data_IF_333553106563
#
_entry.id   IF_333553106563
#
_cell.length_a   1.000
_cell.length_b   1.000
_cell.length_c   1.000
_cell.angle_alpha   90.00
_cell.angle_beta   90.00
_cell.angle_gamma   90.00
#
_symmetry.space_group_name_H-M   'P 1'
#
loop_
_entity.id
_entity.type
_entity.pdbx_description
1 polymer ?
#
# COMPACT_ATOMS: atom_id res chain seq x y z
N UNK A 1 -6.65 -17.71 -10.69
CA UNK A 1 -6.86 -17.72 -8.74
C UNK A 1 -6.32 -18.57 -8.02
N UNK A 2 -7.73 -19.99 -8.40
CA UNK A 2 -7.01 -20.61 -7.17
C UNK A 2 -5.95 -21.90 -7.14
N UNK A 3 -5.24 -21.70 -7.87
CA UNK A 3 -4.01 -22.56 -8.34
C UNK A 3 -2.95 -21.97 -8.13
N UNK A 4 -2.59 -20.49 -8.27
CA UNK A 4 -1.50 -19.12 -8.10
C UNK A 4 -1.49 -19.30 -6.61
N UNK A 5 -3.05 -18.77 -5.82
CA UNK A 5 -2.43 -18.88 -4.16
C UNK A 5 -2.59 -20.58 -3.84
N UNK A 6 -2.94 -21.16 -4.45
CA UNK A 6 -2.42 -22.49 -3.30
C UNK A 6 -0.45 -22.75 -4.07
N UNK A 7 -0.11 -21.98 -4.77
CA UNK A 7 1.11 -22.46 -4.96
C UNK A 7 1.98 -21.43 -4.00
N UNK A 8 1.01 -20.25 -3.53
CA UNK A 8 1.76 -19.54 -2.94
C UNK A 8 1.66 -20.06 -1.00
N UNK A 9 0.60 -20.74 -0.97
CA UNK A 9 0.77 -21.55 0.50
C UNK A 9 1.92 -22.28 0.90
N UNK A 10 2.36 -22.94 0.02
CA UNK A 10 3.71 -23.91 0.24
C UNK A 10 5.43 -22.67 -0.01
N UNK A 11 4.76 -21.27 0.14
CA UNK A 11 6.32 -20.39 0.43
C UNK A 11 6.61 -20.58 1.86
N UNK A 12 5.72 -20.35 2.89
CA UNK A 12 5.98 -20.55 4.34
C UNK A 12 6.69 -21.85 4.64
N UNK A 13 6.28 -22.66 4.09
CA UNK A 13 6.81 -24.29 4.33
C UNK A 13 8.44 -23.59 3.74
N UNK A 14 8.45 -23.56 2.25
CA UNK A 14 10.24 -23.38 1.88
C UNK A 14 10.97 -22.82 2.44
N UNK A 15 10.23 -21.77 2.95
CA UNK A 15 11.06 -20.72 4.34
C UNK A 15 11.64 -21.53 5.36
N UNK A 16 10.96 -22.35 6.22
CA UNK A 16 10.85 -23.62 7.34
C UNK A 16 12.38 -24.23 7.07
N UNK A 17 12.29 -24.85 5.82
CA UNK A 17 13.07 -25.96 5.28
C UNK A 17 14.27 -24.75 4.68
N UNK A 18 14.62 -24.12 4.54
CA UNK A 18 15.52 -23.02 4.43
C UNK A 18 16.00 -23.15 5.58
N UNK A 19 15.49 -21.91 6.44
CA UNK A 19 16.10 -21.76 7.52
C UNK A 19 16.80 -23.20 8.44
N UNK A 20 15.62 -24.64 8.61
CA UNK A 20 16.45 -25.11 9.62
C UNK A 20 17.82 -26.27 8.49
N UNK A 21 17.47 -26.03 7.24
CA UNK A 21 18.49 -26.53 6.93
C UNK A 21 19.72 -25.51 7.08
N UNK A 22 19.79 -24.15 7.24
CA UNK A 22 20.68 -23.45 7.54
C UNK A 22 21.36 -23.41 9.04
N UNK A 23 20.56 -23.77 10.08
CA UNK A 23 20.72 -24.10 11.27
C UNK A 23 21.49 -25.33 11.60
N UNK A 24 21.18 -26.08 10.70
CA UNK A 24 21.80 -27.22 10.68
C UNK A 24 23.86 -27.25 10.07
N UNK A 25 23.53 -25.89 9.26
CA UNK A 25 24.70 -26.15 8.76
C UNK A 25 25.12 -26.59 7.74
N UNK A 26 24.09 -27.24 7.05
CA UNK A 26 24.06 -27.73 5.81
C UNK A 26 24.27 -26.64 4.36
N UNK A 27 24.19 -25.81 4.34
CA UNK A 27 24.40 -24.64 3.95
C UNK A 27 24.94 -23.32 4.47
N UNK A 28 25.46 -22.53 3.40
CA UNK A 28 26.26 -21.26 3.33
C UNK A 28 25.18 -20.44 3.40
N UNK A 29 25.89 -19.31 4.85
CA UNK A 29 24.75 -17.66 4.27
C UNK A 29 24.32 -17.12 2.60
N UNK A 30 25.80 -17.60 1.73
CA UNK A 30 25.27 -16.79 0.95
C UNK A 30 24.31 -17.89 -0.38
N UNK A 31 24.02 -19.44 0.05
CA UNK A 31 22.88 -19.91 -0.40
C UNK A 31 21.95 -19.75 0.16
N UNK A 32 21.50 -19.53 1.47
CA UNK A 32 20.45 -19.14 1.97
C UNK A 32 20.19 -17.66 1.69
N UNK A 33 20.72 -16.81 1.47
CA UNK A 33 20.42 -15.25 0.76
C UNK A 33 19.62 -15.70 -0.34
N UNK A 34 19.98 -16.24 -1.31
CA UNK A 34 19.81 -16.46 -2.61
C UNK A 34 18.49 -17.41 -3.07
N UNK A 35 18.17 -18.36 -1.57
CA UNK A 35 17.19 -18.92 -1.32
C UNK A 35 15.96 -17.84 -0.90
N UNK A 36 16.32 -17.25 -0.28
CA UNK A 36 15.00 -16.18 0.67
C UNK A 36 14.84 -15.60 -0.58
N UNK A 37 15.76 -14.93 -1.75
CA UNK A 37 15.57 -14.19 -2.87
C UNK A 37 14.64 -14.28 -3.86
N UNK A 38 15.05 -15.97 -4.00
CA UNK A 38 14.22 -16.58 -5.12
C UNK A 38 12.74 -16.82 -4.91
N UNK A 39 12.86 -17.42 -3.18
CA UNK A 39 11.20 -17.38 -3.16
C UNK A 39 10.73 -16.24 -3.00
N UNK A 40 10.79 -14.79 -2.43
CA UNK A 40 10.46 -13.85 -2.51
C UNK A 40 9.99 -13.30 -3.95
N UNK A 41 10.90 -13.63 -5.29
CA UNK A 41 10.38 -13.89 -6.06
C UNK A 41 9.70 -14.69 -6.85
N UNK A 42 9.79 -15.42 -6.59
CA UNK A 42 8.21 -16.67 -6.84
C UNK A 42 7.06 -16.06 -6.21
N UNK A 43 7.06 -15.57 -5.06
CA UNK A 43 5.83 -15.33 -4.31
C UNK A 43 5.10 -13.95 -5.07
N UNK A 44 6.21 -12.68 -6.03
CA UNK A 44 5.78 -11.82 -6.42
C UNK A 44 5.48 -12.32 -7.52
N UNK A 45 5.39 -13.11 -8.32
CA UNK A 45 5.41 -13.40 -9.60
C UNK A 45 3.65 -14.19 -9.57
N UNK A 46 3.52 -14.94 -8.51
CA UNK A 46 2.36 -15.68 -7.89
C UNK A 46 0.85 -14.11 -7.66
N UNK A 47 1.71 -13.92 -6.58
CA UNK A 47 1.00 -12.54 -6.49
C UNK A 47 0.43 -11.53 -7.72
N UNK A 48 1.32 -11.57 -8.44
CA UNK A 48 0.66 -10.97 -9.76
C UNK A 48 -0.19 -11.21 -10.66
N UNK A 49 -0.16 -12.56 -10.33
CA UNK A 49 -1.57 -13.24 -11.00
C UNK A 49 -2.62 -13.73 -10.33
N UNK A 50 -2.77 -13.84 -9.16
CA UNK A 50 -3.89 -13.95 -8.33
C UNK A 50 -4.58 -12.67 -7.57
N UNK A 51 -3.74 -11.59 -7.64
CA UNK A 51 -4.51 -10.37 -6.91
C UNK A 51 -5.49 -9.60 -7.67
N UNK A 52 -4.68 -9.55 -9.31
CA UNK A 52 -5.62 -9.09 -10.31
C UNK A 52 -6.74 -9.79 -10.33
N UNK A 53 -6.59 -10.66 -10.49
CA UNK A 53 -8.13 -12.10 -10.52
C UNK A 53 -8.95 -11.95 -9.67
N UNK A 54 -7.93 -12.08 -8.49
CA UNK A 54 -9.29 -12.31 -7.17
C UNK A 54 -10.09 -10.90 -7.36
N UNK A 55 -9.40 -9.49 -7.56
CA UNK A 55 -10.26 -8.33 -7.66
C UNK A 55 -11.01 -8.52 -8.69
N UNK A 56 -10.72 -8.95 -10.16
CA UNK A 56 -11.67 -8.95 -11.03
C UNK A 56 -12.74 -10.17 -10.78
N UNK A 57 -12.95 -10.95 -9.79
CA UNK A 57 -13.79 -11.91 -9.60
C UNK A 57 -14.95 -11.35 -8.72
N UNK A 58 -14.63 -10.45 -8.00
CA UNK A 58 -15.94 -9.84 -6.81
C UNK A 58 -16.99 -9.48 -7.20
N UNK A 59 -16.85 -8.84 -8.20
CA UNK A 59 -18.45 -7.93 -9.36
C UNK A 59 -19.31 -9.15 -9.72
N UNK A 60 -18.33 -10.12 -9.96
CA UNK A 60 -19.64 -11.67 -10.21
C UNK A 60 -20.48 -12.59 -8.82
N UNK A 61 -19.27 -12.53 -7.98
CA UNK A 61 -19.59 -13.06 -6.41
C UNK A 61 -20.64 -12.44 -5.54
N UNK A 62 -21.12 -10.97 -6.02
CA UNK A 62 -21.99 -10.28 -5.28
C UNK A 62 -22.77 -9.93 -6.17
N UNK A 63 -24.31 -10.47 -5.79
CA UNK A 63 -25.58 -9.28 -6.04
C UNK A 63 -25.26 -7.87 -6.34
N UNK A 64 -25.78 -6.86 -7.56
CA UNK A 64 -26.03 -5.76 -8.23
C UNK A 64 -25.99 -4.96 -6.15
N UNK A 65 -26.96 -5.01 -6.00
CA UNK A 65 -27.94 -4.80 -5.06
C UNK A 65 -26.65 -5.02 -3.51
N UNK A 66 -26.05 -5.55 -3.34
CA UNK A 66 -25.09 -5.72 -2.10
C UNK A 66 -23.71 -5.28 -2.58
N UNK A 67 -23.63 -4.59 -4.05
CA UNK A 67 -21.78 -3.95 -4.05
C UNK A 67 -21.50 -2.81 -3.27
N UNK A 68 -22.33 -1.80 -2.90
CA UNK A 68 -21.48 -0.65 -1.54
C UNK A 68 -21.41 -1.74 -0.27
N UNK A 69 -22.41 -2.34 0.04
CA UNK A 69 -21.77 -3.41 1.11
C UNK A 69 -20.63 -4.56 1.55
N UNK A 70 -20.81 -4.98 0.53
CA UNK A 70 -18.82 -5.83 0.02
C UNK A 70 -18.02 -4.76 -0.09
N UNK A 71 -18.01 -3.84 -0.98
CA UNK A 71 -17.01 -3.11 -1.30
C UNK A 71 -16.24 -2.18 0.36
N UNK A 72 -17.62 -1.63 1.27
CA UNK A 72 -17.38 -1.52 2.60
C UNK A 72 -16.57 -2.67 3.53
N UNK A 73 -17.28 -4.00 3.15
CA UNK A 73 -16.20 -5.20 4.19
C UNK A 73 -15.05 -5.33 3.98
N UNK A 74 -15.10 -5.28 2.61
CA UNK A 74 -13.39 -5.55 1.59
C UNK A 74 -12.73 -4.12 2.36
N UNK A 75 -13.00 -3.00 2.36
CA UNK A 75 -12.13 -1.87 3.01
C UNK A 75 -12.02 -2.08 4.75
N UNK A 76 -12.72 -2.82 5.52
CA UNK A 76 -12.43 -3.01 6.61
C UNK A 76 -11.83 -3.93 6.90
N UNK A 77 -11.94 -5.44 6.20
CA UNK A 77 -11.01 -6.38 6.04
C UNK A 77 -9.53 -5.91 5.79
N UNK A 78 -9.14 -5.02 4.48
CA UNK A 78 -7.96 -4.44 4.28
C UNK A 78 -7.20 -3.85 5.26
N UNK A 79 -8.48 -2.92 6.09
CA UNK A 79 -8.00 -1.69 6.93
C UNK A 79 -7.45 -2.68 8.33
N UNK A 80 -8.26 -3.65 8.51
CA UNK A 80 -7.90 -4.61 10.11
C UNK A 80 -7.06 -5.06 9.95
N UNK A 81 -6.72 -5.98 8.88
CA UNK A 81 -5.45 -6.62 8.27
C UNK A 81 -3.87 -5.85 7.92
N UNK A 82 -3.91 -3.99 7.83
CA UNK A 82 -3.25 -3.45 8.07
C UNK A 82 -2.54 -3.52 9.67
N UNK A 83 -3.58 -3.23 10.29
CA UNK A 83 -2.94 -2.91 12.09
C UNK A 83 -3.25 -4.30 12.73
N UNK A 84 -3.99 -5.66 12.29
CA UNK A 84 -3.63 -6.85 13.12
C UNK A 84 -2.60 -7.81 12.78
N UNK A 85 -2.29 -7.64 11.32
CA UNK A 85 -0.77 -8.75 10.95
C UNK A 85 0.00 -8.41 11.55
N UNK A 86 0.48 -6.73 11.32
CA UNK A 86 2.05 -6.67 11.70
C UNK A 86 2.24 -6.87 13.11
N UNK A 87 0.79 -6.45 14.36
CA UNK A 87 0.83 -6.72 15.88
C UNK A 87 0.82 -8.47 16.13
N UNK A 88 0.09 -9.06 15.59
CA UNK A 88 0.19 -10.72 15.97
C UNK A 88 1.67 -11.20 14.89
N UNK A 89 1.96 -10.91 14.06
CA UNK A 89 3.37 -11.46 13.16
C UNK A 89 4.77 -10.58 14.64
N UNK A 90 4.51 -9.93 15.04
CA UNK A 90 5.31 -9.42 15.76
C UNK A 90 5.38 -10.42 17.16
N UNK A 91 4.29 -9.88 17.78
CA UNK A 91 4.26 -11.08 18.94
C UNK A 91 4.45 -12.21 18.79
N UNK A 92 3.88 -13.03 18.02
CA UNK A 92 3.96 -14.50 17.44
C UNK A 92 5.32 -14.91 17.48
N UNK A 93 6.63 -13.97 16.58
CA UNK A 93 7.83 -14.07 16.29
C UNK A 93 8.97 -13.60 17.75
N UNK A 94 8.03 -12.58 18.86
CA UNK A 94 8.68 -12.62 19.70
C UNK A 94 8.64 -13.68 20.67
N UNK A 95 7.86 -14.44 20.43
CA UNK A 95 7.21 -15.88 21.68
C UNK A 95 7.33 -17.19 20.98
N UNK A 96 6.89 -17.44 20.12
CA UNK A 96 7.21 -18.60 19.35
C UNK A 96 8.46 -18.27 18.33
N UNK A 97 9.17 -17.96 17.99
CA UNK A 97 10.26 -17.61 16.91
C UNK A 97 9.77 -18.01 15.33
N UNK A 98 10.62 -18.03 14.41
CA UNK A 98 10.48 -17.72 13.44
C UNK A 98 9.76 -19.18 12.80
N UNK A 99 9.90 -20.06 12.90
CA UNK A 99 9.26 -21.16 12.52
C UNK A 99 8.21 -21.69 12.78
N UNK A 100 7.74 -21.82 14.07
CA UNK A 100 6.37 -21.64 14.67
C UNK A 100 5.36 -20.79 14.13
N UNK A 101 5.93 -19.53 13.73
CA UNK A 101 5.20 -18.03 13.15
C UNK A 101 4.55 -18.88 12.02
N UNK A 102 5.81 -18.97 11.34
CA UNK A 102 5.90 -19.27 9.57
C UNK A 102 4.98 -20.89 9.31
N UNK A 103 4.85 -21.25 10.10
CA UNK A 103 3.67 -22.65 10.28
C UNK A 103 2.51 -22.10 10.63
N UNK A 104 1.99 -21.51 11.27
CA UNK A 104 0.86 -21.23 11.57
C UNK A 104 0.05 -19.77 10.55
N UNK A 105 1.42 -19.05 9.74
CA UNK A 105 1.05 -18.46 8.31
C UNK A 105 0.67 -19.47 7.44
N UNK A 106 1.38 -20.52 7.18
CA UNK A 106 1.05 -21.74 6.68
C UNK A 106 -0.10 -22.25 6.68
N UNK A 107 -0.64 -22.89 7.56
CA UNK A 107 -1.74 -23.38 8.04
C UNK A 107 -3.26 -22.04 7.83
N UNK A 108 -2.97 -20.74 8.06
CA UNK A 108 -3.91 -19.45 7.92
C UNK A 108 -4.15 -19.53 5.98
N UNK A 109 -2.98 -19.74 5.41
CA UNK A 109 -3.02 -19.68 4.11
C UNK A 109 -3.39 -20.82 3.40
N UNK A 110 -3.37 -22.29 4.30
CA UNK A 110 -4.32 -23.30 3.89
C UNK A 110 -5.67 -23.25 3.61
N UNK A 111 -6.07 -22.91 4.73
CA UNK A 111 -7.38 -22.40 5.26
C UNK A 111 -7.77 -21.35 4.23
N UNK A 112 -7.42 -20.34 3.91
CA UNK A 112 -7.39 -19.71 2.87
C UNK A 112 -7.98 -20.11 1.69
N UNK A 113 -7.12 -21.23 1.04
CA UNK A 113 -7.08 -22.15 -0.07
C UNK A 113 -8.07 -22.95 -0.10
N UNK A 114 -8.75 -23.31 0.73
CA UNK A 114 -9.42 -24.63 1.28
C UNK A 114 -10.87 -23.63 0.74
N UNK A 115 -11.03 -22.38 1.29
CA UNK A 115 -12.07 -21.27 0.88
C UNK A 115 -12.50 -21.07 -0.05
N UNK A 116 -11.38 -21.08 -0.84
CA UNK A 116 -10.90 -20.58 -2.22
C UNK A 116 -11.82 -22.00 -3.26
N UNK A 117 -11.61 -23.03 -2.72
CA UNK A 117 -11.39 -24.36 -3.75
C UNK A 117 -13.44 -24.22 -3.89
N UNK A 118 -13.98 -24.06 -2.35
CA UNK A 118 -15.54 -23.78 -2.14
C UNK A 118 -16.07 -23.05 -3.18
N UNK A 119 -15.33 -22.04 -3.82
CA UNK A 119 -16.13 -21.58 -4.78
C UNK A 119 -16.57 -21.96 -5.76
N UNK A 120 -18.15 -22.11 -6.25
CA UNK A 120 -18.13 -22.54 -7.24
C UNK A 120 -17.69 -21.90 -8.79
N UNK A 121 -17.18 -22.55 -10.04
CA UNK A 121 -16.79 -22.07 -10.87
C UNK A 121 -17.81 -22.00 -11.84
N UNK A 122 -18.13 -20.26 -12.25
CA UNK A 122 -18.80 -20.27 -13.05
C UNK A 122 -18.46 -19.80 -13.93
N UNK A 123 -18.77 -20.16 -15.36
CA UNK A 123 -18.34 -19.38 -15.95
C UNK A 123 -18.61 -18.41 -16.70
N UNK A 124 -17.41 -17.70 -16.46
CA UNK A 124 -17.39 -15.96 -16.34
C UNK A 124 -17.89 -15.15 -17.94
N UNK A 125 -18.51 -14.53 -18.65
CA UNK A 125 -18.71 -14.41 -19.93
C UNK A 125 -17.04 -13.42 -20.22
N UNK A 126 -16.63 -14.21 -20.98
CA UNK A 126 -15.17 -13.94 -21.77
C UNK A 126 -15.38 -12.10 -22.21
N UNK A 127 -15.03 -11.12 -21.24
CA UNK A 127 -14.79 -9.48 -21.84
C UNK A 127 -14.41 -9.53 -23.81
N UNK A 128 -15.10 -9.12 -23.99
CA UNK A 128 -14.35 -8.48 -25.96
C UNK A 128 -12.56 -7.89 -25.85
N UNK A 129 -11.94 -8.95 -26.57
CA UNK A 129 -10.41 -8.31 -26.83
C UNK A 129 -10.97 -7.24 -27.84
N UNK A 130 -10.87 -5.60 -26.76
CA UNK A 130 -10.66 -4.34 -27.30
C UNK A 130 -9.00 -4.34 -27.18
N UNK A 131 -8.81 -3.89 -27.99
CA UNK A 131 -7.16 -3.42 -27.98
C UNK A 131 -6.89 -2.44 -26.89
N UNK A 132 -5.89 -3.07 -25.95
CA UNK A 132 -5.99 -2.64 -24.52
C UNK A 132 -4.62 -1.94 -24.60
N UNK A 133 -3.70 -1.51 -25.83
CA UNK A 133 -3.41 -0.77 -26.06
C UNK A 133 -3.99 1.04 -26.17
N UNK A 134 -4.75 0.82 -27.20
CA UNK A 134 -5.34 1.45 -27.79
C UNK A 134 -6.46 2.53 -26.87
N UNK A 135 -7.15 1.73 -25.81
CA UNK A 135 -7.77 1.92 -24.85
C UNK A 135 -6.99 2.73 -23.89
N UNK A 136 -5.64 2.27 -23.33
CA UNK A 136 -4.99 2.87 -21.87
C UNK A 136 -4.67 4.20 -22.25
N UNK A 137 -3.99 4.30 -24.11
CA UNK A 137 -3.77 5.73 -24.38
C UNK A 137 -4.71 7.00 -24.18
N UNK A 138 -5.97 6.43 -24.55
CA UNK A 138 -7.21 7.34 -24.21
C UNK A 138 -7.68 7.85 -22.43
N UNK A 139 -7.15 6.61 -21.90
CA UNK A 139 -7.59 6.96 -20.29
C UNK A 139 -6.00 8.02 -19.78
N UNK A 140 -5.29 7.04 -20.91
CA UNK A 140 -3.62 8.50 -19.97
C UNK A 140 -3.93 9.59 -21.01
N UNK A 141 -4.14 10.10 -21.90
CA UNK A 141 -4.25 11.37 -22.28
C UNK A 141 -5.87 12.05 -21.74
N UNK A 142 -6.32 11.43 -20.83
CA UNK A 142 -7.95 12.27 -20.20
C UNK A 142 -6.96 12.53 -18.85
N UNK A 143 -6.18 11.46 -18.64
CA UNK A 143 -5.51 11.82 -16.84
C UNK A 143 -4.68 13.38 -17.32
N UNK A 144 -3.94 13.10 -18.34
CA UNK A 144 -3.00 14.57 -18.49
C UNK A 144 -3.85 15.52 -18.92
N UNK A 145 -4.63 16.05 -19.43
CA UNK A 145 -5.85 16.59 -19.94
C UNK A 145 -6.34 17.30 -18.69
N UNK A 146 -6.76 16.53 -17.90
CA UNK A 146 -7.33 17.17 -16.61
C UNK A 146 -6.48 17.57 -15.15
N UNK A 147 -6.08 18.69 -14.72
CA UNK A 147 -5.16 19.02 -14.65
C UNK A 147 -5.50 18.80 -12.42
N UNK A 148 -6.77 18.34 -12.33
CA UNK A 148 -6.89 18.14 -11.30
C UNK A 148 -6.07 16.88 -10.69
N UNK A 149 -6.75 15.65 -11.54
CA UNK A 149 -6.76 14.48 -11.54
C UNK A 149 -4.82 14.20 -11.40
N UNK A 150 -4.09 15.22 -12.88
CA UNK A 150 -2.76 14.75 -12.79
C UNK A 150 -1.91 14.85 -11.48
N UNK A 151 -2.30 16.54 -10.86
CA UNK A 151 -1.54 17.02 -10.21
C UNK A 151 -1.55 16.20 -8.30
N UNK A 152 -3.03 15.82 -8.63
CA UNK A 152 -3.51 14.56 -7.41
C UNK A 152 -2.51 12.88 -7.70
N UNK A 153 -2.25 12.57 -8.40
CA UNK A 153 -1.86 11.23 -8.66
C UNK A 153 -0.15 11.39 -8.62
N UNK A 154 0.15 12.16 -9.12
CA UNK A 154 1.54 12.89 -9.07
C UNK A 154 2.08 12.98 -7.44
N UNK A 155 1.09 14.00 -6.69
CA UNK A 155 1.39 14.57 -5.14
C UNK A 155 1.53 12.85 -4.59
N UNK A 156 0.70 12.29 -4.60
CA UNK A 156 0.48 10.55 -4.21
C UNK A 156 1.87 10.05 -4.38
N UNK A 157 2.16 9.95 -5.89
CA UNK A 157 3.72 9.40 -6.39
C UNK A 157 4.86 9.63 -5.57
N UNK A 158 4.46 11.13 -5.42
CA UNK A 158 5.81 11.79 -4.69
C UNK A 158 5.79 11.16 -3.16
N UNK A 159 4.42 11.18 -2.51
CA UNK A 159 4.60 10.28 -1.18
C UNK A 159 4.81 9.13 -0.92
N UNK A 160 4.71 8.10 -1.81
CA UNK A 160 4.90 6.61 -2.48
C UNK A 160 6.35 6.38 -2.51
N UNK A 161 7.29 7.51 -3.40
CA UNK A 161 8.81 7.15 -3.38
C UNK A 161 9.62 8.00 -2.47
N UNK A 162 8.95 9.12 -2.19
CA UNK A 162 10.26 9.55 -1.07
C UNK A 162 9.58 9.27 0.56
N UNK A 163 8.73 9.46 1.08
CA UNK A 163 8.13 9.39 2.19
C UNK A 163 7.71 7.88 2.12
N UNK A 164 8.57 7.03 1.20
CA UNK A 164 8.21 5.64 1.79
C UNK A 164 8.76 4.44 2.93
N UNK A 165 8.31 4.93 4.29
CA UNK A 165 9.36 4.96 5.51
C UNK A 165 8.90 3.32 6.07
N UNK A 166 7.95 2.98 5.75
CA UNK A 166 7.31 1.49 6.23
C UNK A 166 8.89 0.74 5.95
N UNK A 167 9.23 0.93 4.65
CA UNK A 167 10.24 -0.28 4.44
C UNK A 167 11.64 0.10 5.19
N UNK A 168 12.06 1.15 5.52
CA UNK A 168 13.23 1.70 6.54
C UNK A 168 12.53 0.94 7.95
N UNK A 169 12.08 0.82 8.55
CA UNK A 169 11.02 0.60 9.75
C UNK A 169 11.92 -0.85 10.60
N UNK A 170 12.39 -1.90 9.79
CA UNK A 170 13.20 -2.93 10.44
C UNK A 170 14.24 -2.52 10.92
N UNK A 171 15.09 -1.56 10.05
CA UNK A 171 16.52 -1.15 10.53
C UNK A 171 16.32 -0.02 11.00
N UNK A 172 14.83 0.68 11.23
CA UNK A 172 15.09 2.04 12.39
C UNK A 172 14.86 1.63 13.66
N UNK A 173 13.47 0.48 13.95
CA UNK A 173 13.36 0.28 14.82
C UNK A 173 14.97 -0.89 15.97
N UNK A 174 15.98 -1.24 14.70
CA UNK A 174 16.69 -2.32 15.66
C UNK A 174 18.10 -1.03 16.21
N UNK A 175 18.51 -0.47 14.91
CA UNK A 175 19.57 0.46 14.83
C UNK A 175 19.44 2.06 15.76
N UNK A 176 18.06 2.45 15.86
CA UNK A 176 18.10 3.88 16.24
C UNK A 176 17.38 3.41 17.75
N UNK A 177 16.20 2.92 17.60
CA UNK A 177 15.19 2.51 18.75
C UNK A 177 15.21 1.44 19.73
N UNK A 178 16.17 0.96 19.05
CA UNK A 178 16.40 -0.58 19.96
C UNK A 178 15.37 -1.69 20.78
N UNK A 179 14.98 -1.56 19.83
CA UNK A 179 13.17 -2.26 19.65
C UNK A 179 13.24 -3.78 19.10
N UNK A 180 12.88 -4.84 19.85
CA UNK A 180 12.81 -5.87 18.99
C UNK A 180 11.56 -6.37 18.63
N UNK A 181 11.28 -7.17 18.37
CA UNK A 181 10.29 -8.02 16.82
C UNK A 181 9.09 -7.47 17.34
N UNK A 182 8.46 -7.13 18.50
CA UNK A 182 7.14 -6.80 19.01
C UNK A 182 7.44 -5.39 18.52
N UNK A 183 8.05 -4.69 18.79
CA UNK A 183 8.33 -3.02 19.01
C UNK A 183 7.98 -2.46 17.41
N UNK A 184 8.64 -3.40 16.50
CA UNK A 184 8.68 -3.46 15.28
C UNK A 184 7.15 -3.62 14.63
N UNK A 185 6.33 -4.77 15.13
CA UNK A 185 4.85 -4.52 14.79
C UNK A 185 3.78 -3.25 15.29
N UNK A 186 4.31 -3.05 16.51
CA UNK A 186 3.58 -1.77 16.70
C UNK A 186 3.68 -0.56 15.94
N UNK A 187 5.65 -0.35 15.58
CA UNK A 187 5.85 0.68 14.42
C UNK A 187 5.18 0.35 12.98
N UNK A 188 4.84 -0.73 12.58
CA UNK A 188 3.99 -1.47 11.39
C UNK A 188 2.71 -1.03 11.19
N UNK A 189 2.19 -1.30 12.60
CA UNK A 189 0.78 -1.08 12.96
C UNK A 189 0.07 -0.02 12.72
N UNK A 190 1.14 1.25 13.39
CA UNK A 190 0.26 2.68 13.66
C UNK A 190 0.22 3.43 12.33
N UNK A 191 0.89 3.13 11.39
CA UNK A 191 0.16 4.31 10.18
C UNK A 191 -1.80 3.46 9.98
N UNK A 192 -1.48 2.21 9.89
CA UNK A 192 -3.05 1.87 9.46
C UNK A 192 -3.87 1.70 10.77
N UNK A 193 -3.68 2.29 11.93
CA UNK A 193 -4.05 2.50 12.86
C UNK A 193 -4.66 3.72 12.87
N UNK A 194 -3.62 5.43 12.40
CA UNK A 194 -3.77 6.28 12.02
C UNK A 194 -5.17 6.70 10.80
N UNK A 195 -4.68 5.87 10.07
CA UNK A 195 -5.80 5.30 8.19
C UNK A 195 -6.97 5.21 9.17
N UNK A 196 -7.14 4.22 9.83
CA UNK A 196 -8.27 3.88 10.42
C UNK A 196 -9.14 4.96 11.20
N UNK A 197 -9.03 5.55 11.98
CA UNK A 197 -9.06 6.68 12.92
C UNK A 197 -9.68 7.74 11.90
N UNK A 198 -8.31 8.15 10.59
CA UNK A 198 -9.21 9.65 10.15
C UNK A 198 -10.28 9.12 8.73
N UNK A 199 -10.18 7.33 8.92
CA UNK A 199 -11.42 7.48 7.71
C UNK A 199 -12.92 7.39 8.76
N UNK A 200 -12.55 7.07 9.58
CA UNK A 200 -13.89 7.19 10.70
C UNK A 200 -14.17 8.41 10.93
N UNK A 201 -13.18 9.77 11.13
CA UNK A 201 -13.57 10.83 11.18
C UNK A 201 -14.46 11.81 9.90
N UNK A 202 -13.37 10.91 8.80
CA UNK A 202 -14.35 11.33 6.83
C UNK A 202 -15.83 11.08 7.03
N UNK A 203 -15.70 10.22 7.79
CA UNK A 203 -17.38 9.94 7.81
C UNK A 203 -18.42 10.44 7.98
N UNK A 204 -17.81 11.81 9.04
CA UNK A 204 -18.93 12.85 9.65
C UNK A 204 -18.52 13.78 8.92
N UNK A 205 -17.02 14.04 8.04
CA UNK A 205 -16.66 15.18 7.59
C UNK A 205 -16.17 14.98 6.10
N UNK A 206 -16.92 15.33 4.80
CA UNK A 206 -16.44 15.50 3.78
C UNK A 206 -14.98 16.15 3.33
N UNK A 207 -13.87 15.60 3.10
CA UNK A 207 -12.92 16.43 2.73
C UNK A 207 -12.64 16.69 0.95
N UNK A 208 -14.42 16.59 0.25
CA UNK A 208 -14.60 17.10 -0.80
C UNK A 208 -14.81 18.84 -1.31
N UNK A 209 -15.44 19.50 -0.03
CA UNK A 209 -15.76 20.73 -0.31
C UNK A 209 -14.34 21.79 -0.89
N UNK A 210 -13.40 21.51 -0.29
CA UNK A 210 -11.88 22.19 -0.91
C UNK A 210 -11.44 20.68 -1.05
N UNK A 211 -11.33 19.71 -2.18
CA UNK A 211 -10.06 18.48 -2.19
C UNK A 211 -8.82 19.35 -2.73
N UNK A 212 -8.79 20.03 -3.65
CA UNK A 212 -7.57 20.66 -3.75
C UNK A 212 -6.50 21.02 -2.66
N UNK A 213 -7.28 21.85 -1.99
CA UNK A 213 -6.57 22.45 -0.70
C UNK A 213 -6.18 21.30 0.38
N UNK A 214 -7.21 20.38 0.49
CA UNK A 214 -7.13 19.40 1.88
C UNK A 214 -6.00 18.69 1.43
N UNK A 215 -6.03 17.81 0.24
CA UNK A 215 -5.06 17.21 -0.16
C UNK A 215 -3.19 17.72 -0.70
N UNK A 216 -3.36 19.21 -0.77
CA UNK A 216 -2.10 19.69 -0.64
C UNK A 216 -1.81 19.75 0.87
N UNK A 217 -2.42 20.11 2.19
CA UNK A 217 -2.46 20.18 3.17
C UNK A 217 -2.03 18.54 3.72
N UNK A 218 -2.33 17.45 3.75
CA UNK A 218 -2.65 16.43 3.81
C UNK A 218 -1.17 15.93 3.45
N UNK A 219 -0.54 15.88 2.05
CA UNK A 219 0.90 16.18 1.32
C UNK A 219 1.99 17.02 2.27
N UNK A 220 1.50 17.75 2.74
CA UNK A 220 2.42 18.89 3.17
C UNK A 220 2.68 17.95 4.79
N UNK A 221 1.69 18.06 5.12
CA UNK A 221 1.66 16.95 6.93
C UNK A 221 2.41 16.01 6.66
N UNK A 222 2.12 15.13 5.39
CA UNK A 222 3.14 13.51 5.61
C UNK A 222 4.44 13.92 5.34
N UNK A 223 4.81 15.06 4.82
CA UNK A 223 6.28 15.35 4.36
C UNK A 223 6.52 15.93 5.97
N UNK A 224 6.24 16.65 6.54
CA UNK A 224 6.52 17.06 7.93
C UNK A 224 6.48 16.26 8.95
N UNK A 225 5.39 15.42 8.71
CA UNK A 225 5.82 14.15 10.27
C UNK A 225 6.81 13.25 9.29
N UNK A 226 7.33 12.95 8.26
CA UNK A 226 8.16 12.07 7.77
C UNK A 226 9.52 12.81 8.42
N UNK A 227 9.67 13.77 8.01
CA UNK A 227 11.06 14.57 8.96
C UNK A 227 11.02 14.62 10.30
N UNK A 228 10.02 14.58 11.07
CA UNK A 228 9.75 14.71 12.22
C UNK A 228 10.29 13.23 13.20
N UNK A 229 9.46 12.59 11.84
CA UNK A 229 9.98 10.85 12.55
C UNK A 229 11.48 10.63 12.54
N UNK A 230 11.99 11.04 11.00
CA UNK A 230 13.18 10.89 10.92
C UNK A 230 14.38 11.21 12.08
N UNK A 231 14.21 12.38 13.03
CA UNK A 231 14.14 13.40 14.20
C UNK A 231 14.38 12.05 15.11
N UNK A 232 12.93 11.37 14.97
CA UNK A 232 12.58 10.55 16.66
C UNK A 232 13.68 9.57 16.68
N UNK A 233 13.91 9.85 18.42
CA UNK A 233 14.54 8.58 19.21
C UNK A 233 13.93 7.76 20.21
N UNK A 234 12.60 8.07 20.64
CA UNK A 234 11.94 7.91 21.45
C UNK A 234 10.71 6.85 20.44
N UNK A 235 10.15 6.09 20.91
CA UNK A 235 9.32 4.92 20.18
C UNK A 235 8.00 5.48 20.54
N UNK A 236 7.36 6.03 21.08
CA UNK A 236 6.22 6.55 21.28
C UNK A 236 6.08 7.89 20.38
N UNK A 237 7.09 8.72 20.04
CA UNK A 237 6.82 9.99 19.36
C UNK A 237 7.10 9.46 17.61
N UNK A 238 8.19 8.54 17.29
CA UNK A 238 8.12 7.50 16.32
C UNK A 238 6.47 6.87 16.10
N UNK A 239 5.97 6.54 16.69
CA UNK A 239 4.56 6.28 16.67
C UNK A 239 3.80 7.12 16.10
N UNK A 240 3.55 7.86 17.34
CA UNK A 240 2.41 9.12 16.74
C UNK A 240 2.96 9.87 15.47
N UNK A 241 4.07 10.10 14.86
CA UNK A 241 4.44 10.79 13.38
C UNK A 241 3.83 9.23 12.60
N UNK A 242 4.15 8.49 12.25
CA UNK A 242 3.58 7.12 12.17
C UNK A 242 1.86 7.12 11.93
N UNK A 243 1.44 7.16 12.92
CA UNK A 243 -0.23 7.59 13.05
C UNK A 243 -0.71 8.84 12.11
N UNK A 244 0.22 9.53 12.23
CA UNK A 244 -0.18 11.15 11.87
C UNK A 244 0.11 10.76 10.07
N UNK A 245 0.97 10.39 9.89
CA UNK A 245 1.25 9.80 8.25
C UNK A 245 -0.04 8.78 7.89
N UNK A 246 0.02 7.95 8.15
CA UNK A 246 -1.34 7.54 8.25
C UNK A 246 -3.11 8.01 8.10
N UNK A 247 -3.13 8.97 9.18
CA UNK A 247 -4.26 9.73 9.18
C UNK A 247 -3.73 10.70 7.92
N UNK A 248 -3.07 11.36 7.43
CA UNK A 248 -2.84 12.44 6.17
C UNK A 248 -3.07 11.54 4.80
N UNK A 249 -2.33 10.37 4.60
CA UNK A 249 -2.09 9.26 3.72
C UNK A 249 -3.62 9.10 3.21
N UNK A 250 -4.50 8.68 4.32
CA UNK A 250 -5.97 8.45 4.16
C UNK A 250 -6.90 9.71 3.54
N UNK A 251 -6.61 11.38 3.73
CA UNK A 251 -7.25 12.04 3.30
C UNK A 251 -6.75 12.09 2.01
N UNK A 252 -5.44 12.40 1.63
CA UNK A 252 -5.50 11.91 -0.46
C UNK A 252 -6.03 10.99 -0.74
N UNK A 253 -6.00 9.73 -0.18
CA UNK A 253 -6.17 8.50 -0.71
C UNK A 253 -8.13 8.85 -1.00
N UNK A 254 -8.68 9.21 0.23
CA UNK A 254 -10.03 9.21 -0.29
C UNK A 254 -10.65 10.50 -1.01
N UNK A 255 -10.06 11.21 -1.30
CA UNK A 255 -9.89 12.32 -2.48
C UNK A 255 -9.27 12.16 -3.95
N UNK A 256 -8.68 11.54 -4.13
CA UNK A 256 -8.20 10.62 -5.37
C UNK A 256 -8.98 9.36 -5.60
N UNK A 257 -9.51 8.60 -4.54
CA UNK A 257 -10.59 7.58 -5.42
C UNK A 257 -12.16 8.23 -5.37
N UNK A 258 -12.24 9.48 -4.80
CA UNK A 258 -13.45 10.28 -5.09
C UNK A 258 -13.39 10.75 -6.70
N UNK A 259 -12.08 11.57 -6.40
CA UNK A 259 -11.66 12.28 -7.97
C UNK A 259 -11.79 11.12 -9.45
N UNK A 260 -11.29 9.97 -8.98
CA UNK A 260 -11.46 8.73 -10.11
C UNK A 260 -12.54 8.04 -10.13
N UNK A 261 -13.72 8.43 -9.47
CA UNK A 261 -15.04 7.74 -9.73
C UNK A 261 -16.01 9.05 -10.49
N UNK A 262 -15.36 10.15 -10.00
CA UNK A 262 -16.52 11.18 -10.25
C UNK A 262 -15.98 12.18 -11.86
N UNK A 263 -14.65 12.47 -11.99
CA UNK A 263 -14.41 12.78 -12.78
C UNK A 263 -14.04 12.36 -14.48
N UNK A 264 -13.86 10.59 -14.31
CA UNK A 264 -13.95 10.38 -16.10
C UNK A 264 -15.30 9.67 -16.82
N UNK A 265 -15.67 9.80 -17.92
CA UNK A 265 -16.96 9.52 -18.19
C UNK A 265 -16.85 8.29 -17.94
N UNK A 266 -18.05 7.67 -18.01
CA UNK A 266 -18.10 5.60 -17.61
C UNK A 266 -17.82 4.78 -18.41
N UNK A 267 -17.46 5.37 -19.46
CA UNK A 267 -16.58 4.49 -20.84
C UNK A 267 -15.48 4.34 -20.40
N UNK A 268 -14.55 5.04 -19.47
CA UNK A 268 -13.04 5.08 -19.26
C UNK A 268 -13.19 5.17 -17.62
N UNK A 269 -13.65 5.18 -17.02
CA UNK A 269 -13.75 4.73 -15.24
C UNK A 269 -12.87 3.11 -15.22
N UNK A 270 -13.09 2.46 -15.71
CA UNK A 270 -12.34 1.32 -15.62
C UNK A 270 -11.05 1.19 -16.20
N UNK A 271 -10.71 2.24 -17.13
CA UNK A 271 -9.39 2.26 -17.68
C UNK A 271 -8.23 2.96 -16.88
N UNK A 272 -8.86 4.45 -16.27
CA UNK A 272 -8.59 4.97 -15.36
C UNK A 272 -8.28 4.60 -14.12
N UNK A 273 -8.67 3.64 -13.26
CA UNK A 273 -8.65 3.09 -12.68
C UNK A 273 -7.35 1.56 -12.15
N UNK A 274 -7.85 0.94 -14.04
CA UNK A 274 -6.45 0.41 -13.84
C UNK A 274 -5.17 1.13 -13.42
N UNK A 275 -5.05 2.51 -14.53
CA UNK A 275 -3.81 2.89 -14.65
C UNK A 275 -3.38 3.24 -13.46
N UNK A 276 -4.50 3.72 -12.45
CA UNK A 276 -3.87 4.21 -11.05
C UNK A 276 -3.64 3.04 -10.33
N UNK A 277 -4.06 2.08 -10.48
CA UNK A 277 -3.67 0.98 -9.80
C UNK A 277 -2.35 0.70 -10.07
N UNK A 278 -2.13 0.28 -11.38
CA UNK A 278 -0.29 0.14 -11.82
C UNK A 278 0.69 1.38 -11.11
N UNK A 279 -0.54 2.92 -11.02
CA UNK A 279 0.48 3.98 -10.32
C UNK A 279 0.99 3.29 -9.24
N UNK A 280 0.10 3.31 -8.65
CA UNK A 280 0.31 2.89 -6.83
C UNK A 280 0.98 1.79 -6.60
N UNK A 281 0.65 0.65 -7.49
CA UNK A 281 1.65 -0.54 -6.95
C UNK A 281 3.14 -0.20 -7.34
N UNK A 282 3.31 0.02 -8.41
CA UNK A 282 4.54 0.90 -9.17
C UNK A 282 5.46 1.35 -8.08
N UNK A 283 4.41 2.78 -8.09
CA UNK A 283 5.37 4.08 -6.79
C UNK A 283 5.52 3.10 -5.47
N UNK A 284 4.63 2.23 -4.66
CA UNK A 284 5.21 1.70 -3.82
C UNK A 284 6.42 0.88 -4.01
N UNK A 285 6.38 0.51 -4.82
CA UNK A 285 7.54 -0.67 -4.87
C UNK A 285 9.13 0.04 -5.44
N UNK A 286 9.03 0.52 -6.53
CA UNK A 286 10.01 2.75 -6.50
C UNK A 286 10.56 2.97 -5.85
N UNK A 287 9.58 2.94 -4.68
CA UNK A 287 9.80 4.00 -3.06
C UNK A 287 10.30 3.23 -2.55
N UNK A 288 10.03 2.09 -2.39
CA UNK A 288 10.50 1.08 -1.58
C UNK A 288 12.20 0.89 -1.91
N UNK A 289 12.19 0.54 -3.27
CA UNK A 289 13.66 0.62 -3.96
C UNK A 289 14.42 1.82 -3.68
N UNK A 290 13.87 2.86 -4.22
CA UNK A 290 14.59 4.41 -3.45
C UNK A 290 15.11 4.59 -2.34
N UNK A 291 14.39 4.67 -1.49
CA UNK A 291 14.51 4.28 -0.14
C UNK A 291 15.67 3.05 0.54
N UNK A 292 15.67 1.87 -0.38
CA UNK A 292 16.44 1.06 -0.21
C UNK A 292 18.08 1.35 -0.53
N UNK A 293 17.91 2.13 -1.43
CA UNK A 293 19.45 2.73 -2.65
C UNK A 293 19.97 3.70 -1.89
N UNK A 294 19.03 4.50 -1.03
CA UNK A 294 19.30 5.85 -0.13
C UNK A 294 19.94 5.31 1.12
N UNK A 295 19.45 4.14 1.42
CA UNK A 295 20.37 4.14 3.00
C UNK A 295 21.44 3.32 3.16
N UNK A 296 21.91 2.64 1.69
CA UNK A 296 23.14 2.48 1.34
C UNK A 296 23.81 3.48 1.18
N UNK A 297 23.76 4.86 0.50
CA UNK A 297 24.81 5.50 0.91
C UNK A 297 24.41 6.27 1.53
N UNK A 298 23.71 6.47 2.33
CA UNK A 298 23.11 7.79 3.28
C UNK A 298 22.93 6.77 4.39
N UNK A 299 23.29 6.66 5.19
CA UNK A 299 22.41 5.93 6.80
C UNK A 299 20.92 6.39 6.94
N UNK A 300 20.37 5.92 7.56
CA UNK A 300 18.74 5.22 7.89
C UNK A 300 18.30 6.92 7.71
N UNK A 301 18.55 7.51 8.97
CA UNK A 301 18.24 9.12 8.95
C UNK A 301 18.39 9.71 8.15
N UNK A 302 19.29 10.07 7.34
CA UNK A 302 19.31 11.04 6.25
C UNK A 302 18.67 10.83 5.23
N UNK A 303 18.81 9.44 4.56
CA UNK A 303 17.51 8.82 3.80
C UNK A 303 16.46 9.60 4.08
N UNK A 304 15.76 9.17 4.76
CA UNK A 304 14.49 9.18 5.41
C UNK A 304 14.22 11.25 5.19
N UNK A 305 15.44 11.58 5.47
CA UNK A 305 15.22 13.32 5.68
C UNK A 305 15.44 13.91 4.40
N UNK A 306 16.14 13.24 3.24
CA UNK A 306 16.33 13.55 1.81
C UNK A 306 14.85 13.47 1.51
N UNK A 307 14.15 12.13 1.93
CA UNK A 307 13.01 11.50 1.45
C UNK A 307 11.87 12.77 1.47
N UNK A 308 11.76 13.46 3.02
CA UNK A 308 10.74 14.52 3.51
C UNK A 308 11.19 15.88 2.86
N UNK A 309 12.54 16.00 2.46
CA UNK A 309 13.27 17.24 1.83
C UNK A 309 12.28 17.31 0.61
N UNK A 310 12.73 16.15 -0.43
CA UNK A 310 11.80 16.20 -1.92
C UNK A 310 10.12 16.15 -2.27
N UNK A 311 9.88 15.25 -0.89
CA UNK A 311 8.52 15.68 -1.23
C UNK A 311 7.98 17.08 -0.89
N UNK A 312 8.25 17.78 -0.03
CA UNK A 312 8.49 19.29 0.30
C UNK A 312 8.47 19.86 -0.60
N UNK A 313 10.01 19.98 -1.53
CA UNK A 313 9.49 20.70 -2.73
C UNK A 313 8.63 20.47 -4.00
N UNK A 314 8.41 19.44 -4.32
CA UNK A 314 7.09 18.86 -4.95
C UNK A 314 5.66 19.25 -4.52
N UNK A 315 5.94 19.30 -3.47
CA UNK A 315 4.31 20.12 -2.06
C UNK A 315 4.67 21.40 -3.19
N UNK A 316 5.79 22.15 -2.72
CA UNK A 316 6.17 23.75 -2.94
C UNK A 316 5.90 23.80 -5.03
N UNK A 317 6.45 23.29 -5.54
CA UNK A 317 6.24 23.04 -7.12
C UNK A 317 4.59 23.22 -7.15
N UNK A 318 4.50 22.35 -6.80
CA UNK A 318 2.57 21.42 -6.77
C UNK A 318 1.71 23.08 -6.72
N UNK A 319 1.72 23.14 -5.26
CA UNK A 319 1.09 24.48 -5.18
C UNK A 319 1.41 25.93 -5.90
N UNK A 320 2.56 25.92 -6.28
CA UNK A 320 2.47 27.21 -6.70
C UNK A 320 1.87 27.17 -8.45
N UNK A 321 2.39 25.67 -9.14
CA UNK A 321 2.07 25.93 -10.38
C UNK A 321 0.50 25.49 -10.57
N UNK A 322 -0.25 25.48 -9.30
CA UNK A 322 -1.59 25.03 -9.38
C UNK A 322 -2.52 26.27 -8.44
N UNK A 323 -2.18 27.23 -8.21
CA UNK A 323 -2.73 28.23 -7.26
C UNK A 323 -4.10 28.42 -8.22
N UNK A 324 -4.72 28.06 -9.31
CA UNK A 324 -5.49 28.30 -10.18
C UNK A 324 -6.41 27.63 -10.04
N UNK A 325 -6.17 26.15 -9.29
CA UNK A 325 -7.26 25.34 -8.93
C UNK A 325 -7.98 25.78 -7.55
N UNK A 326 -7.57 26.68 -6.67
CA UNK A 326 -7.84 27.05 -5.20
C UNK A 326 -9.29 27.94 -5.35
N UNK A 327 -9.39 28.32 -6.59
CA UNK A 327 -11.21 28.57 -6.71
C UNK A 327 -11.75 28.00 -6.54
N UNK A 328 -12.76 27.84 -5.63
CA UNK A 328 -14.03 27.01 -5.83
C UNK A 328 -14.76 26.35 -6.79
N UNK A 329 -15.13 25.81 -7.33
CA UNK A 329 -15.81 25.71 -8.53
C UNK A 329 -17.46 26.08 -7.77
N UNK A 330 -17.93 27.51 -8.05
CA UNK A 330 -19.24 27.58 -8.33
C UNK A 330 -20.07 27.19 -9.14
N UNK A 331 -20.03 25.93 -9.86
CA UNK A 331 -21.09 25.17 -10.99
C UNK A 331 -20.79 24.04 -11.03
N UNK A 332 -21.60 23.46 -9.70
CA UNK A 332 -22.28 21.82 -9.66
C UNK A 332 -23.32 22.14 -8.53
N UNK A 333 -23.94 23.15 -8.30
CA UNK A 333 -25.60 23.04 -7.97
C UNK A 333 -26.47 23.32 -9.09
N UNK A 334 -27.03 22.36 -10.16
CA UNK A 334 -28.16 22.40 -10.71
C UNK A 334 -28.48 21.02 -11.11
#
# INVERSE_FOLDING_TARGET
>A
VQWSFSCSTLIPLLFIVLFSQYQQQHIQQNTLLCGIYSLIFCLGILRGIYSPSFNSLRPFLTPESAYSNAATWTALIWQMGGILAPLCAGLLLGQLGLEKTLLIVFFLCCVGSICLFGLSTRDFPSTHKQHLSKSLKEAYLFIFKHPLMFWSMLLDLSAMLFCSVIILLPIFAHDILHLGVEGLGILRAAPAIGACIMMLMLTCYSPMQNAWRNMLYSSFAIALCTLAFALSSHIWLSVIFLVLIGAFDSISMVIRQTLLQQLPPKALLGRVAALNGILVTSGNQLGALHMSLMTRYFSVVPAVFIGGMLCLMIFGLSSTRTRHLFKPSTTQQK
#
